data_IF_076565757949
#
_entry.id   IF_076565757949
#
_cell.length_a   1.000
_cell.length_b   1.000
_cell.length_c   1.000
_cell.angle_alpha   90.00
_cell.angle_beta   90.00
_cell.angle_gamma   90.00
#
_symmetry.space_group_name_H-M   'P 1'
#
loop_
_entity.id
_entity.type
_entity.pdbx_description
1 polymer ?
#
# COMPACT_ATOMS: atom_id res chain seq x y z
N UNK A 1 -8.76 40.49 -70.98
CA UNK A 1 -9.70 39.56 -72.02
C UNK A 1 -10.11 38.61 -71.42
N UNK A 2 -11.77 38.69 -71.56
CA UNK A 2 -12.83 37.88 -70.53
C UNK A 2 -12.59 36.60 -71.13
N UNK A 3 -12.86 35.44 -70.32
CA UNK A 3 -13.15 34.34 -71.20
C UNK A 3 -14.06 33.96 -69.73
N UNK A 4 -15.60 34.28 -70.22
CA UNK A 4 -17.18 33.46 -69.64
C UNK A 4 -17.02 31.73 -70.02
N UNK A 5 -17.47 31.28 -68.34
CA UNK A 5 -18.07 29.98 -68.43
C UNK A 5 -19.10 30.05 -67.77
N UNK A 6 -20.50 29.73 -67.98
CA UNK A 6 -21.88 29.96 -67.43
C UNK A 6 -22.54 28.38 -67.03
N UNK A 7 -23.07 28.41 -65.58
CA UNK A 7 -24.08 27.38 -65.81
C UNK A 7 -24.45 26.89 -64.21
N UNK A 8 -24.91 26.77 -63.52
CA UNK A 8 -26.32 26.23 -62.72
C UNK A 8 -26.12 25.18 -62.79
N UNK A 9 -25.97 24.39 -61.50
CA UNK A 9 -26.97 23.15 -61.20
C UNK A 9 -27.31 23.51 -59.22
N UNK A 10 -28.67 23.34 -59.05
CA UNK A 10 -28.94 22.66 -58.14
C UNK A 10 -29.18 21.45 -57.32
N UNK A 11 -28.73 21.83 -56.24
CA UNK A 11 -30.27 20.84 -55.59
C UNK A 11 -28.56 20.38 -53.79
N UNK A 12 -29.66 20.94 -52.48
CA UNK A 12 -29.35 20.58 -51.11
C UNK A 12 -29.82 21.66 -50.05
N UNK A 13 -30.89 21.71 -49.97
CA UNK A 13 -31.45 22.15 -48.56
C UNK A 13 -31.40 20.91 -47.40
N UNK A 14 -30.81 21.73 -46.23
CA UNK A 14 -30.73 20.86 -44.92
C UNK A 14 -30.16 21.32 -44.10
N UNK A 15 -31.27 22.80 -43.30
CA UNK A 15 -30.45 23.38 -42.20
C UNK A 15 -31.00 22.44 -40.90
N UNK A 16 -30.41 22.77 -40.10
CA UNK A 16 -30.27 22.64 -38.72
C UNK A 16 -29.83 22.98 -38.14
N UNK A 17 -29.82 24.49 -37.27
CA UNK A 17 -30.12 24.84 -36.04
C UNK A 17 -28.50 25.08 -35.04
N UNK A 18 -27.85 25.65 -35.47
CA UNK A 18 -26.89 26.35 -33.89
C UNK A 18 -27.73 25.93 -32.53
N UNK A 19 -27.55 25.17 -32.13
CA UNK A 19 -27.38 25.29 -30.57
C UNK A 19 -26.27 25.18 -29.95
N UNK A 20 -26.38 26.24 -28.64
CA UNK A 20 -25.39 26.60 -28.02
C UNK A 20 -25.18 25.71 -26.93
N UNK A 21 -24.05 24.79 -27.01
CA UNK A 21 -23.57 23.58 -26.35
C UNK A 21 -22.99 24.23 -24.98
N UNK A 22 -23.35 23.81 -23.65
CA UNK A 22 -22.80 24.29 -22.61
C UNK A 22 -21.51 23.77 -22.56
N UNK A 23 -20.50 24.46 -22.35
CA UNK A 23 -18.93 23.30 -22.21
C UNK A 23 -19.29 22.93 -20.84
N UNK A 24 -19.20 22.11 -20.40
CA UNK A 24 -18.66 21.50 -19.45
C UNK A 24 -17.29 21.23 -18.96
N UNK A 25 -16.82 21.81 -18.24
CA UNK A 25 -15.60 21.77 -17.90
C UNK A 25 -15.06 20.24 -17.70
N UNK A 26 -13.85 19.44 -18.24
CA UNK A 26 -13.50 18.64 -18.25
C UNK A 26 -12.12 18.51 -17.29
N UNK A 27 -12.96 18.08 -15.76
CA UNK A 27 -11.69 18.29 -14.63
C UNK A 27 -10.76 16.93 -15.89
N UNK A 28 -9.79 17.18 -15.55
CA UNK A 28 -8.87 16.23 -15.83
C UNK A 28 -8.89 14.53 -14.57
N UNK A 29 -9.26 14.28 -14.89
CA UNK A 29 -10.22 12.96 -14.18
C UNK A 29 -8.61 12.26 -13.78
N UNK A 30 -8.06 11.84 -12.15
CA UNK A 30 -7.17 11.31 -11.99
C UNK A 30 -7.49 9.72 -12.76
N UNK A 31 -6.08 9.56 -13.49
CA UNK A 31 -6.01 8.43 -13.69
C UNK A 31 -5.91 7.42 -12.36
N UNK A 32 -7.17 6.74 -11.66
CA UNK A 32 -7.12 5.64 -11.41
C UNK A 32 -6.29 4.33 -12.07
N UNK A 33 -5.54 4.21 -11.87
CA UNK A 33 -4.59 2.90 -12.42
C UNK A 33 -5.26 1.27 -11.28
N UNK A 34 -6.33 1.12 -11.58
CA UNK A 34 -6.90 0.01 -11.14
C UNK A 34 -5.97 -1.52 -12.02
N UNK A 35 -5.07 -1.96 -11.78
CA UNK A 35 -3.96 -2.95 -12.02
C UNK A 35 -4.76 -4.45 -11.96
N UNK A 36 -5.69 -4.52 -12.77
CA UNK A 36 -6.46 -5.62 -13.17
C UNK A 36 -4.97 -7.09 -13.04
N UNK A 37 -4.50 -8.01 -12.14
CA UNK A 37 -4.12 -8.86 -12.21
C UNK A 37 -4.70 -10.02 -12.45
N UNK A 38 -4.53 -10.51 -13.60
CA UNK A 38 -5.37 -11.82 -13.79
C UNK A 38 -4.86 -13.09 -13.33
N UNK A 39 -6.26 -13.50 -12.85
CA UNK A 39 -6.34 -15.17 -11.88
C UNK A 39 -5.41 -15.78 -12.77
N UNK A 40 -4.16 -16.25 -12.11
CA UNK A 40 -2.79 -16.74 -12.69
C UNK A 40 -1.92 -16.01 -12.10
N UNK A 41 -1.62 -15.04 -12.32
CA UNK A 41 -0.36 -14.28 -11.79
C UNK A 41 0.15 -13.77 -10.46
N UNK A 42 -0.76 -14.56 -9.51
CA UNK A 42 -0.16 -14.59 -8.03
C UNK A 42 0.39 -15.60 -7.75
N UNK A 43 1.76 -15.32 -7.86
CA UNK A 43 2.68 -16.15 -8.03
C UNK A 43 3.86 -15.58 -8.98
N UNK A 44 3.48 -14.33 -9.42
CA UNK A 44 4.68 -14.00 -10.66
C UNK A 44 5.31 -12.86 -9.81
N UNK A 45 6.85 -12.66 -10.63
CA UNK A 45 7.42 -11.13 -9.84
C UNK A 45 6.97 -9.96 -9.74
N UNK A 46 5.59 -9.65 -10.74
CA UNK A 46 5.17 -8.76 -10.52
C UNK A 46 4.71 -8.65 -8.77
N UNK A 47 4.08 -9.26 -8.56
CA UNK A 47 3.08 -9.42 -7.30
C UNK A 47 4.48 -9.03 -6.11
N UNK A 48 5.31 -9.79 -6.41
CA UNK A 48 6.37 -9.69 -5.45
C UNK A 48 6.88 -8.61 -5.13
N UNK A 49 7.13 -7.91 -6.44
CA UNK A 49 7.66 -6.82 -6.40
C UNK A 49 6.61 -5.96 -5.85
N UNK A 50 5.52 -5.48 -6.42
CA UNK A 50 4.38 -5.06 -5.69
C UNK A 50 4.45 -4.98 -4.02
N UNK A 51 4.77 -6.48 -3.08
CA UNK A 51 4.71 -6.91 -2.28
C UNK A 51 6.16 -6.19 -1.58
N UNK A 52 6.93 -6.05 -2.22
CA UNK A 52 8.06 -5.45 -1.61
C UNK A 52 8.06 -4.07 -1.49
N UNK A 53 7.48 -3.54 -2.76
CA UNK A 53 7.39 -2.43 -2.60
C UNK A 53 6.35 -1.78 -1.51
N UNK A 54 5.11 -2.31 -0.90
CA UNK A 54 4.55 -2.22 -0.16
C UNK A 54 5.05 -2.21 1.43
N UNK A 55 6.04 -3.50 1.60
CA UNK A 55 6.89 -2.98 2.80
C UNK A 55 7.79 -2.12 2.79
N UNK A 56 8.38 -1.95 1.79
CA UNK A 56 9.23 -0.52 1.72
C UNK A 56 8.85 0.56 2.04
N UNK A 57 7.59 0.73 1.50
CA UNK A 57 6.68 2.25 1.23
C UNK A 57 6.03 2.04 2.80
N UNK A 58 5.59 1.22 3.55
CA UNK A 58 5.76 0.86 4.91
C UNK A 58 6.84 1.53 5.99
N UNK A 59 7.97 1.70 5.78
CA UNK A 59 8.59 1.42 6.47
C UNK A 59 9.07 3.06 6.52
N UNK A 60 9.32 3.71 4.94
CA UNK A 60 9.43 4.95 4.47
C UNK A 60 8.06 5.95 5.44
N UNK A 61 6.60 5.90 5.21
CA UNK A 61 5.84 6.14 5.93
C UNK A 61 5.37 6.06 7.27
N UNK A 62 6.17 5.07 8.32
CA UNK A 62 6.29 5.00 9.52
C UNK A 62 7.17 5.96 10.12
N UNK A 63 8.21 6.16 9.35
CA UNK A 63 9.26 7.12 9.60
C UNK A 63 9.08 8.27 9.16
N UNK A 64 8.29 8.51 8.42
CA UNK A 64 7.81 10.19 8.24
C UNK A 64 6.97 10.67 8.82
N UNK A 65 6.07 9.92 9.96
CA UNK A 65 5.40 10.67 10.98
C UNK A 65 6.32 11.36 11.87
N UNK A 66 7.70 10.79 11.99
CA UNK A 66 8.73 11.70 12.83
C UNK A 66 8.21 11.41 14.61
N UNK A 67 7.51 10.79 14.95
CA UNK A 67 6.76 10.50 15.91
C UNK A 67 7.34 9.00 16.58
N UNK A 68 8.57 8.73 17.28
CA UNK A 68 8.97 7.02 17.97
C UNK A 68 7.84 6.51 18.40
N UNK A 69 6.92 7.14 19.15
CA UNK A 69 5.58 6.20 20.21
C UNK A 69 4.68 5.83 19.16
N UNK A 70 4.91 6.52 17.32
CA UNK A 70 3.90 5.45 17.14
C UNK A 70 3.92 4.45 15.68
N UNK A 71 5.76 4.35 16.26
CA UNK A 71 6.29 3.88 14.95
C UNK A 71 5.95 2.07 15.16
N UNK A 72 5.44 1.52 16.34
CA UNK A 72 5.33 0.35 16.28
C UNK A 72 3.61 -0.06 15.71
N UNK A 73 3.09 1.19 16.36
CA UNK A 73 1.60 0.44 15.93
C UNK A 73 0.94 0.80 14.31
N UNK A 74 2.07 1.59 13.82
CA UNK A 74 1.89 2.13 12.15
C UNK A 74 2.65 1.36 11.89
N UNK A 75 3.55 0.57 11.96
CA UNK A 75 3.87 -0.67 11.09
C UNK A 75 3.47 -1.79 11.52
N UNK A 76 2.47 -1.87 12.38
CA UNK A 76 1.26 -2.71 12.52
C UNK A 76 -0.12 -2.67 11.49
N UNK A 77 -0.53 -1.10 11.58
CA UNK A 77 -1.18 -0.62 10.85
C UNK A 77 -0.88 -0.61 8.88
N UNK A 78 0.61 -0.82 8.61
CA UNK A 78 0.88 -0.65 7.37
C UNK A 78 0.54 -2.52 6.91
N UNK A 79 1.67 -3.07 7.61
CA UNK A 79 1.67 -4.45 7.49
C UNK A 79 0.21 -5.36 7.64
N UNK A 80 -0.78 -5.00 8.07
CA UNK A 80 -2.35 -5.50 7.97
C UNK A 80 -2.60 -4.88 6.74
N UNK A 81 -2.40 -3.66 5.98
CA UNK A 81 -2.95 -3.03 4.87
C UNK A 81 -2.07 -3.89 3.66
N UNK A 82 -1.04 -4.25 4.00
CA UNK A 82 -0.46 -5.47 3.25
C UNK A 82 -0.50 -6.60 3.06
N UNK A 83 -0.56 -7.47 4.19
CA UNK A 83 -1.57 -8.56 4.16
C UNK A 83 -2.85 -8.59 3.36
N UNK A 84 -3.68 -7.14 3.82
CA UNK A 84 -5.57 -6.91 2.67
C UNK A 84 -5.43 -7.58 1.67
N UNK A 85 -3.97 -6.52 0.83
CA UNK A 85 -3.74 -6.54 -0.60
C UNK A 85 -3.29 -8.02 -1.06
N UNK A 86 -3.25 -9.11 -0.35
CA UNK A 86 -3.18 -10.75 -0.47
C UNK A 86 -4.51 -11.15 -0.83
N UNK A 87 -4.71 -11.24 -2.28
CA UNK A 87 -6.03 -12.60 -2.01
C UNK A 87 -6.02 -13.69 -1.56
N UNK A 88 -7.72 -14.10 -0.75
CA UNK A 88 -7.36 -15.40 -0.41
C UNK A 88 -7.44 -16.71 -1.50
N UNK A 89 -7.36 -17.58 -0.92
CA UNK A 89 -6.91 -18.90 -1.41
C UNK A 89 -5.97 -18.94 -2.96
N UNK A 90 -4.86 -18.09 -2.52
CA UNK A 90 -3.67 -18.03 -3.20
C UNK A 90 -2.44 -18.48 -3.02
N UNK A 91 -1.71 -18.94 -3.60
CA UNK A 91 -0.45 -19.06 -3.20
C UNK A 91 0.93 -18.45 -2.10
N UNK A 92 0.01 -17.42 -2.05
CA UNK A 92 0.59 -16.34 -0.71
C UNK A 92 0.03 -16.53 0.13
N UNK A 93 -1.01 -17.28 0.69
CA UNK A 93 -1.93 -17.00 1.57
C UNK A 93 -1.34 -17.65 3.25
N UNK A 94 -0.15 -18.24 2.72
CA UNK A 94 0.58 -18.33 4.18
C UNK A 94 1.76 -16.73 4.67
N UNK A 95 1.84 -15.96 3.37
CA UNK A 95 2.23 -15.00 3.56
C UNK A 95 1.51 -14.09 4.32
N UNK A 96 0.04 -13.95 3.41
CA UNK A 96 -1.00 -13.05 4.13
C UNK A 96 -0.80 -13.35 5.61
N UNK A 97 -0.97 -14.65 5.57
CA UNK A 97 -1.26 -15.37 7.73
C UNK A 97 -0.19 -14.94 7.98
N UNK A 98 1.09 -15.01 7.70
CA UNK A 98 2.37 -14.45 8.68
C UNK A 98 1.98 -12.99 9.00
N UNK A 99 1.53 -12.24 7.53
CA UNK A 99 1.59 -10.63 7.82
C UNK A 99 0.76 -10.49 9.11
N UNK A 100 -0.28 -10.96 8.74
CA UNK A 100 -1.92 -10.24 9.74
C UNK A 100 -1.62 -11.08 11.04
N UNK A 101 -1.15 -12.27 11.17
CA UNK A 101 -0.39 -12.21 12.79
C UNK A 101 0.45 -11.65 13.48
N UNK A 102 1.53 -11.14 12.63
CA UNK A 102 2.52 -9.94 12.77
C UNK A 102 2.36 -9.01 13.21
N UNK A 103 1.01 -8.42 11.80
CA UNK A 103 0.72 -6.89 12.46
C UNK A 103 -0.54 -7.00 13.82
N UNK A 104 -1.18 -8.62 13.76
CA UNK A 104 -2.10 -8.35 15.32
C UNK A 104 -1.18 -8.13 16.65
N UNK A 105 0.01 -9.31 16.15
CA UNK A 105 1.17 -9.27 17.67
C UNK A 105 1.67 -7.87 18.01
N UNK A 106 1.95 -7.24 16.47
CA UNK A 106 2.34 -5.45 16.95
C UNK A 106 1.47 -4.41 17.45
N UNK A 107 0.29 -4.52 17.13
CA UNK A 107 -1.45 -4.02 17.78
C UNK A 107 -0.93 -4.18 18.83
N UNK A 108 -1.32 -5.37 19.51
CA UNK A 108 -1.22 -5.81 20.55
C UNK A 108 -0.31 -5.00 21.58
N UNK A 109 0.51 -5.36 21.48
CA UNK A 109 1.90 -4.80 21.92
C UNK A 109 1.73 -3.09 21.97
N UNK A 110 1.40 -2.24 21.04
CA UNK A 110 1.42 -1.11 21.08
C UNK A 110 0.42 -0.58 22.02
N UNK A 111 -0.88 -1.33 22.07
CA UNK A 111 -1.84 -1.61 22.79
C UNK A 111 -1.65 -1.41 24.49
N UNK A 112 -0.57 -2.25 24.56
CA UNK A 112 -0.34 -2.52 26.17
C UNK A 112 0.52 -1.96 26.91
N UNK A 113 1.42 -0.93 26.24
CA UNK A 113 1.92 0.15 26.39
C UNK A 113 1.59 1.40 25.78
N UNK A 114 0.23 1.79 25.56
CA UNK A 114 -0.08 3.01 25.29
C UNK A 114 0.66 4.03 26.10
N UNK A 115 0.32 4.82 25.70
CA UNK A 115 0.87 6.57 26.69
C UNK A 115 -0.35 7.08 26.90
N UNK A 116 -1.02 7.19 28.32
CA UNK A 116 -2.67 7.71 29.03
C UNK A 116 -2.77 8.92 28.75
N UNK A 117 -1.53 9.92 28.39
CA UNK A 117 -1.86 10.90 28.25
C UNK A 117 -1.82 11.44 26.43
N UNK A 118 -1.21 10.57 25.63
CA UNK A 118 -2.39 10.35 24.26
C UNK A 118 -3.11 10.49 24.04
N UNK A 119 -4.03 10.75 23.21
CA UNK A 119 -5.01 10.16 22.49
C UNK A 119 -4.70 9.17 21.46
N UNK A 120 -5.19 8.83 20.57
CA UNK A 120 -5.28 7.57 19.28
C UNK A 120 -5.15 8.77 17.93
N UNK A 121 -4.42 8.66 17.04
CA UNK A 121 -3.77 9.55 16.17
C UNK A 121 -4.10 9.19 14.58
N UNK A 122 -4.63 9.62 13.76
CA UNK A 122 -4.73 9.41 12.48
C UNK A 122 -3.51 9.75 11.81
N UNK A 123 -2.16 9.43 11.07
CA UNK A 123 -1.80 9.95 10.30
C UNK A 123 -1.15 10.11 9.09
N UNK A 124 -1.90 11.25 8.12
CA UNK A 124 -1.42 11.58 6.72
C UNK A 124 0.02 11.29 5.98
N UNK A 125 -0.04 11.30 4.87
CA UNK A 125 1.45 10.94 4.62
C UNK A 125 1.65 12.62 3.94
N UNK A 126 3.22 12.73 4.47
CA UNK A 126 3.32 14.58 3.87
C UNK A 126 4.00 14.35 2.63
N UNK A 127 3.89 13.33 1.95
CA UNK A 127 4.22 13.61 0.06
C UNK A 127 2.69 12.91 -0.67
N UNK A 128 1.85 12.50 0.22
CA UNK A 128 0.33 12.22 -0.47
C UNK A 128 -0.47 12.12 0.52
N UNK A 129 -0.99 13.26 0.50
CA UNK A 129 -2.33 13.84 1.04
C UNK A 129 -3.22 12.84 1.30
N UNK A 130 -3.32 11.87 -0.24
CA UNK A 130 -4.71 10.90 0.00
C UNK A 130 -4.31 9.41 0.51
N UNK A 131 -3.23 9.45 1.23
CA UNK A 131 -2.27 8.18 1.63
C UNK A 131 -2.39 8.93 3.35
N UNK A 132 -3.28 7.99 3.89
CA UNK A 132 -3.25 7.93 5.26
C UNK A 132 -3.75 6.56 6.11
N UNK A 133 -3.15 6.51 7.56
CA UNK A 133 -3.71 5.39 8.49
C UNK A 133 -5.09 4.85 8.16
N UNK A 134 -5.27 4.04 8.18
CA UNK A 134 -6.77 3.17 7.58
C UNK A 134 -7.13 3.08 9.07
N UNK A 135 -6.42 3.34 10.36
CA UNK A 135 -7.34 3.27 11.64
C UNK A 135 -5.90 4.26 12.00
N UNK A 136 -6.68 4.64 13.25
CA UNK A 136 -6.18 5.45 14.33
C UNK A 136 -5.32 5.05 15.21
N UNK A 137 -3.76 5.81 15.26
CA UNK A 137 -2.44 5.06 15.42
C UNK A 137 -2.30 4.93 17.15
N UNK A 138 -1.83 4.34 17.68
CA UNK A 138 -1.84 4.04 19.00
C UNK A 138 -0.54 4.47 19.96
N UNK A 139 -0.07 5.40 20.62
CA UNK A 139 0.96 6.17 21.18
C UNK A 139 1.72 5.29 22.27
N UNK A 140 2.67 4.59 21.85
CA UNK A 140 3.56 3.72 23.07
C UNK A 140 4.14 5.09 23.72
N UNK A 141 3.84 4.90 25.23
CA UNK A 141 4.79 5.68 26.38
C UNK A 141 6.04 5.72 26.27
N UNK A 142 6.33 7.07 26.64
CA UNK A 142 8.44 7.25 26.26
C UNK A 142 8.85 6.35 27.22
N UNK A 143 8.18 5.69 28.43
CA UNK A 143 8.98 4.93 29.48
C UNK A 143 9.04 3.26 29.17
N UNK A 144 8.29 3.04 28.05
CA UNK A 144 8.24 1.75 27.45
C UNK A 144 8.79 1.34 26.29
N UNK A 145 8.89 2.44 25.45
CA UNK A 145 9.67 2.85 23.89
C UNK A 145 10.53 1.64 23.91
N UNK A 146 11.36 1.83 24.39
CA UNK A 146 12.88 1.23 24.25
C UNK A 146 12.87 -0.50 24.25
N UNK A 147 11.48 -0.96 25.18
CA UNK A 147 11.60 -2.24 25.26
C UNK A 147 10.55 -2.79 24.09
N UNK A 148 9.13 -2.30 24.05
CA UNK A 148 8.37 -2.26 23.10
C UNK A 148 9.00 -2.42 21.76
N UNK A 149 9.77 -1.66 21.74
CA UNK A 149 10.60 -1.35 20.33
C UNK A 149 11.65 -2.76 19.99
N UNK A 150 12.09 -3.27 21.29
CA UNK A 150 13.38 -4.95 21.18
C UNK A 150 12.33 -5.86 20.94
N UNK A 151 11.08 -5.73 21.34
CA UNK A 151 9.88 -6.57 21.02
C UNK A 151 9.22 -6.94 19.97
N UNK A 152 9.00 -5.58 19.62
CA UNK A 152 8.64 -5.49 17.80
C UNK A 152 9.91 -6.33 16.92
N UNK A 153 10.89 -5.73 17.37
CA UNK A 153 11.80 -6.39 16.63
C UNK A 153 12.16 -7.56 16.26
N UNK A 154 11.86 -8.43 17.56
CA UNK A 154 11.55 -9.57 17.57
C UNK A 154 10.15 -10.87 17.25
N UNK A 155 9.24 -9.79 17.19
CA UNK A 155 8.09 -10.28 16.64
C UNK A 155 8.56 -10.32 15.08
N UNK A 156 9.32 -9.35 14.06
CA UNK A 156 9.33 -8.93 12.94
C UNK A 156 10.52 -10.48 12.51
N UNK A 157 11.57 -10.60 13.41
CA UNK A 157 12.36 -11.91 13.23
C UNK A 157 11.45 -13.30 13.72
N UNK A 158 10.70 -13.43 14.35
CA UNK A 158 10.10 -14.88 13.95
C UNK A 158 9.11 -14.61 13.00
N UNK A 159 8.52 -13.56 12.48
CA UNK A 159 7.87 -13.42 10.92
C UNK A 159 8.68 -14.09 9.91
N UNK A 160 10.10 -13.52 9.93
CA UNK A 160 10.76 -13.52 8.78
C UNK A 160 11.61 -15.31 9.26
N UNK A 161 11.50 -15.66 10.04
CA UNK A 161 12.09 -17.17 10.31
C UNK A 161 10.64 -17.73 10.21
N UNK A 162 9.83 -17.93 9.96
CA UNK A 162 8.25 -18.94 9.78
C UNK A 162 8.60 -18.80 8.32
N UNK A 163 8.63 -17.41 7.52
CA UNK A 163 8.41 -17.36 6.27
C UNK A 163 9.51 -17.93 5.45
N UNK A 164 11.19 -18.10 6.12
CA UNK A 164 12.20 -18.79 5.85
C UNK A 164 11.86 -20.28 5.98
N UNK A 165 11.41 -20.76 7.16
CA UNK A 165 10.72 -22.13 7.28
C UNK A 165 10.00 -22.42 5.70
N UNK A 166 8.57 -21.75 6.01
CA UNK A 166 8.14 -22.13 4.47
C UNK A 166 8.73 -22.23 2.93
N UNK A 167 10.02 -21.32 3.02
CA UNK A 167 10.49 -21.38 1.89
C UNK A 167 11.41 -22.43 1.74
N UNK A 168 11.90 -23.27 2.70
CA UNK A 168 12.03 -24.74 2.39
C UNK A 168 10.92 -25.77 1.97
N UNK A 169 10.43 -25.74 2.31
CA UNK A 169 9.00 -26.40 1.85
C UNK A 169 8.33 -26.39 0.48
N UNK A 170 8.44 -25.12 0.18
CA UNK A 170 7.75 -24.62 -1.05
C UNK A 170 8.51 -24.56 -2.10
N UNK A 171 9.99 -25.52 -2.29
CA UNK A 171 10.15 -26.08 -3.48
C UNK A 171 10.82 -24.53 -4.55
N UNK A 172 10.15 -24.29 -5.38
CA UNK A 172 9.65 -23.81 -6.65
C UNK A 172 9.60 -22.15 -5.93
N UNK A 173 9.31 -21.99 -4.61
CA UNK A 173 8.97 -20.40 -4.31
C UNK A 173 9.83 -20.26 -3.18
N UNK A 174 11.09 -20.76 -3.17
CA UNK A 174 12.12 -20.43 -1.78
C UNK A 174 12.24 -19.32 -2.28
N UNK A 175 12.98 -18.24 -3.45
CA UNK A 175 13.29 -17.35 -3.34
C UNK A 175 12.49 -16.15 -3.14
N UNK A 176 11.23 -16.16 -3.44
CA UNK A 176 9.90 -14.97 -3.44
C UNK A 176 9.99 -15.15 -1.89
N UNK A 177 9.78 -16.46 -0.68
CA UNK A 177 9.41 -16.16 0.66
C UNK A 177 11.04 -15.67 1.34
N UNK A 178 11.90 -16.04 0.73
CA UNK A 178 13.14 -15.38 1.23
C UNK A 178 12.88 -13.86 1.08
N UNK A 179 12.91 -13.28 0.10
CA UNK A 179 13.11 -11.64 -0.23
C UNK A 179 11.42 -10.97 0.66
N UNK A 180 11.03 -11.62 1.10
CA UNK A 180 9.62 -11.21 1.79
C UNK A 180 10.44 -11.04 3.14
N UNK A 181 10.94 -12.30 3.61
CA UNK A 181 11.66 -12.70 5.08
C UNK A 181 12.64 -10.95 5.15
N UNK A 182 13.74 -10.96 3.73
CA UNK A 182 14.57 -10.08 3.72
C UNK A 182 13.51 -8.59 4.37
N UNK A 183 12.54 -8.52 3.30
CA UNK A 183 11.84 -7.00 3.67
C UNK A 183 11.25 -6.82 5.28
N UNK A 184 10.96 -8.15 5.51
CA UNK A 184 10.65 -7.95 6.83
C UNK A 184 11.39 -7.20 7.58
N UNK A 185 12.17 -8.18 7.74
CA UNK A 185 13.51 -7.80 8.70
C UNK A 185 13.97 -6.47 8.19
N UNK A 186 14.12 -6.06 7.69
CA UNK A 186 14.89 -4.82 7.26
C UNK A 186 13.86 -3.83 7.98
N UNK A 187 12.74 -3.64 8.39
CA UNK A 187 11.71 -3.06 8.99
C UNK A 187 12.57 -2.67 10.40
N UNK A 188 12.86 -3.82 11.03
CA UNK A 188 13.65 -3.91 12.41
C UNK A 188 14.40 -2.52 12.44
N UNK A 189 14.77 -1.54 11.51
CA UNK A 189 15.84 -0.83 11.76
C UNK A 189 15.19 0.86 12.00
N UNK A 190 13.87 0.65 11.41
CA UNK A 190 12.93 1.46 11.80
C UNK A 190 13.14 1.90 13.09
N UNK A 191 12.74 0.36 13.57
CA UNK A 191 12.92 0.37 15.51
C UNK A 191 14.22 0.67 16.07
N UNK A 192 15.19 0.89 15.75
CA UNK A 192 16.37 1.38 16.58
C UNK A 192 16.66 2.50 16.03
N UNK A 193 15.86 3.45 15.43
CA UNK A 193 16.57 4.80 15.37
C UNK A 193 15.77 5.72 15.80
#
# INVERSE_FOLDING_TARGET
MFQTATRILTAGAASLTFGVAPAMAQTPGGLVYTVVVPAGEFGSAAFLTELLGSLAAAKAFCRSTGDSALQVDCLSERLEAAADGIPKGTDYEEVRDVLQDTSQRLKRLARQNRDPNRGRVTVTSSTDPAQSTNRPLTPVSAAAQAAVNQEAARILEDAATVLLRSAEAAQERQTQYAQIASAIDSNKVLLRS
#
